data_IF_088044628341
#
_entry.id   IF_088044628341
#
_cell.length_a   1.000
_cell.length_b   1.000
_cell.length_c   1.000
_cell.angle_alpha   90.00
_cell.angle_beta   90.00
_cell.angle_gamma   90.00
#
_symmetry.space_group_name_H-M   'P 1'
#
loop_
_entity.id
_entity.type
_entity.pdbx_description
1 polymer ?
#
# COMPACT_ATOMS: atom_id res chain seq x y z
N UNK A 1 -18.79 15.61 1.79
CA UNK A 1 -17.79 15.54 2.07
C UNK A 1 -17.03 14.67 1.57
N UNK A 2 -16.55 13.79 0.57
CA UNK A 2 -16.06 13.17 0.29
C UNK A 2 -14.54 13.50 0.84
N UNK A 3 -14.17 12.48 2.15
CA UNK A 3 -12.45 12.63 2.49
C UNK A 3 -11.58 12.35 1.23
N UNK A 4 -11.26 13.34 0.72
CA UNK A 4 -10.41 12.80 -0.45
C UNK A 4 -8.93 12.10 -0.20
N UNK A 5 -8.62 10.96 0.12
CA UNK A 5 -7.45 10.39 0.90
C UNK A 5 -6.37 10.85 -0.25
N UNK A 6 -5.50 12.19 -0.33
CA UNK A 6 -4.99 12.42 -0.84
C UNK A 6 -3.43 11.76 -0.81
N UNK A 7 -3.51 10.96 -1.46
CA UNK A 7 -2.68 9.48 -1.61
C UNK A 7 -1.77 9.80 -3.41
N UNK A 8 -0.53 9.87 -2.96
CA UNK A 8 -0.22 10.42 -4.25
C UNK A 8 -0.07 8.92 -5.24
N UNK A 9 -0.59 9.44 -6.82
CA UNK A 9 -0.85 8.60 -7.42
C UNK A 9 0.74 7.77 -8.19
N UNK A 10 0.82 6.66 -7.29
CA UNK A 10 2.31 5.76 -7.78
C UNK A 10 2.67 5.44 -9.03
N UNK A 11 1.41 4.74 -10.30
CA UNK A 11 1.27 4.25 -10.93
C UNK A 11 1.45 2.86 -10.51
N UNK A 12 2.06 2.17 -11.65
CA UNK A 12 1.96 0.54 -11.67
C UNK A 12 3.00 0.12 -10.75
N UNK A 13 3.37 -0.78 -10.32
CA UNK A 13 4.53 -1.34 -9.40
C UNK A 13 5.56 -1.86 -10.72
N UNK A 14 7.11 -1.36 -10.84
CA UNK A 14 7.73 -1.48 -11.52
C UNK A 14 9.01 -2.35 -11.39
N UNK A 15 9.00 -3.54 -11.98
CA UNK A 15 9.38 -4.59 -11.34
C UNK A 15 11.12 -4.55 -11.44
N UNK A 16 11.77 -3.55 -12.18
CA UNK A 16 13.19 -3.29 -12.14
C UNK A 16 13.38 -2.83 -10.90
N UNK A 17 12.52 -2.34 -10.19
CA UNK A 17 12.27 -1.34 -8.45
C UNK A 17 11.76 -1.84 -7.51
N UNK A 18 12.95 -1.48 -6.79
CA UNK A 18 11.93 -2.28 -4.88
C UNK A 18 10.21 -1.61 -4.41
N UNK A 19 9.58 -2.71 -4.93
CA UNK A 19 7.95 -2.45 -4.14
C UNK A 19 7.96 -3.60 -3.09
N UNK A 20 7.38 -2.91 -2.36
CA UNK A 20 6.90 -3.82 -1.09
C UNK A 20 5.61 -5.05 -2.05
N UNK A 21 5.80 -6.11 -0.94
CA UNK A 21 4.40 -6.86 -1.87
C UNK A 21 2.67 -6.38 -1.50
N UNK A 22 2.45 -6.32 -2.04
CA UNK A 22 1.08 -5.67 -2.33
C UNK A 22 0.05 -6.99 -1.57
N UNK A 23 -0.73 -6.75 -0.44
CA UNK A 23 -1.18 -8.14 -0.07
C UNK A 23 -2.95 -7.36 0.58
N UNK A 24 -3.65 -8.20 0.53
CA UNK A 24 -5.01 -7.92 1.07
C UNK A 24 -5.12 -8.06 2.88
N UNK A 25 -5.71 -7.56 3.45
CA UNK A 25 -5.95 -6.90 5.02
C UNK A 25 -6.05 -8.68 4.93
N UNK A 26 -7.32 -9.56 4.68
CA UNK A 26 -7.90 -10.23 4.97
C UNK A 26 -6.75 -11.84 4.59
N UNK A 27 -5.49 -11.45 3.87
CA UNK A 27 -4.61 -12.50 3.07
C UNK A 27 -3.73 -13.06 4.59
N UNK A 28 -3.52 -14.49 4.66
CA UNK A 28 -3.30 -14.84 5.39
C UNK A 28 -1.60 -14.83 5.63
N UNK A 29 -1.03 -14.47 4.20
CA UNK A 29 0.34 -14.08 3.83
C UNK A 29 0.48 -12.25 4.97
N UNK A 30 -0.33 -12.20 5.24
CA UNK A 30 0.35 -10.51 5.68
C UNK A 30 0.65 -11.12 6.88
N UNK A 31 -0.26 -11.68 7.67
CA UNK A 31 0.40 -11.83 9.42
C UNK A 31 2.14 -12.82 9.16
N UNK A 32 2.29 -13.40 8.50
CA UNK A 32 3.57 -13.92 8.31
C UNK A 32 4.54 -13.20 7.86
N UNK A 33 3.93 -12.29 6.60
CA UNK A 33 4.99 -11.06 6.55
C UNK A 33 5.09 -10.08 7.33
N UNK A 34 4.23 -10.15 8.18
CA UNK A 34 4.10 -8.50 9.30
C UNK A 34 5.01 -9.30 10.61
N UNK A 35 5.20 -10.60 10.85
CA UNK A 35 5.84 -10.86 11.52
C UNK A 35 7.63 -10.98 11.30
N UNK A 36 8.10 -10.78 9.76
CA UNK A 36 9.31 -11.05 9.19
C UNK A 36 9.73 -9.70 9.00
N UNK A 37 8.75 -8.61 8.70
CA UNK A 37 9.52 -7.45 8.43
C UNK A 37 9.66 -6.48 9.74
N UNK A 38 8.41 -6.74 10.52
CA UNK A 38 8.52 -6.04 12.21
C UNK A 38 7.60 -4.64 11.95
N UNK A 39 6.96 -4.15 13.17
CA UNK A 39 6.22 -3.04 13.15
C UNK A 39 6.13 -1.67 13.07
N UNK A 40 7.96 -1.28 12.67
CA UNK A 40 7.96 -0.67 12.19
C UNK A 40 8.47 -0.09 10.99
N UNK A 41 8.56 -0.79 9.88
CA UNK A 41 8.99 -1.55 9.04
C UNK A 41 8.57 -0.33 8.44
N UNK A 42 8.86 0.92 6.99
CA UNK A 42 8.96 1.39 6.12
C UNK A 42 8.19 0.53 5.12
N UNK A 43 7.07 0.80 3.91
CA UNK A 43 6.74 0.31 2.63
C UNK A 43 7.44 0.85 2.07
N UNK A 44 7.89 0.38 0.51
CA UNK A 44 8.53 0.78 -0.52
C UNK A 44 7.17 0.69 -1.64
N UNK A 45 7.90 1.77 -2.65
CA UNK A 45 6.56 1.35 -3.99
C UNK A 45 8.03 2.09 -4.44
N UNK A 46 8.18 1.46 -5.99
CA UNK A 46 8.53 2.09 -6.86
C UNK A 46 10.07 2.69 -6.38
N UNK A 47 10.85 2.54 -5.30
CA UNK A 47 12.18 2.65 -4.66
C UNK A 47 11.97 4.02 -3.59
N UNK A 48 11.04 4.54 -3.43
CA UNK A 48 10.04 5.33 -2.76
C UNK A 48 9.66 5.10 -1.49
N UNK A 49 10.37 4.75 -0.11
CA UNK A 49 9.76 4.50 1.14
C UNK A 49 8.44 5.72 1.76
N UNK A 50 7.43 4.69 2.43
CA UNK A 50 6.89 5.45 3.04
C UNK A 50 6.20 4.85 4.36
N UNK A 51 6.04 5.93 5.27
CA UNK A 51 6.01 5.61 6.43
C UNK A 51 4.52 4.55 6.86
N UNK A 52 4.89 4.07 7.83
CA UNK A 52 3.44 3.24 8.40
C UNK A 52 2.09 4.00 8.60
N UNK A 53 0.98 3.60 7.96
CA UNK A 53 -0.23 4.42 7.57
C UNK A 53 -0.15 5.21 6.92
N UNK A 54 0.71 5.35 5.55
CA UNK A 54 0.76 6.25 4.47
C UNK A 54 0.08 5.18 3.54
N UNK A 55 -1.13 6.18 2.21
CA UNK A 55 -1.47 5.74 1.69
C UNK A 55 -0.85 6.22 0.14
N UNK A 56 -0.71 5.09 -0.78
CA UNK A 56 -0.63 5.79 -2.35
C UNK A 56 -1.36 4.98 -3.28
N UNK A 57 -1.93 5.55 -4.20
CA UNK A 57 -2.31 5.39 -5.48
C UNK A 57 -1.91 4.53 -6.32
N UNK A 58 -2.25 3.09 -6.84
CA UNK A 58 -1.49 2.27 -7.39
C UNK A 58 -2.74 2.10 -8.87
N UNK A 59 -2.67 2.64 -9.47
CA UNK A 59 -3.95 2.80 -10.93
C UNK A 59 -5.24 3.83 -9.84
N UNK A 60 -6.27 2.50 -10.16
CA UNK A 60 -7.24 2.51 -9.51
C UNK A 60 -7.69 1.95 -8.26
N UNK A 61 -6.02 1.59 -7.64
CA UNK A 61 -6.43 0.61 -6.29
C UNK A 61 -5.35 1.62 -5.15
N UNK A 62 -6.12 1.52 -3.85
CA UNK A 62 -5.87 2.20 -2.87
C UNK A 62 -5.24 1.26 -2.10
N UNK A 63 -3.50 1.74 -1.83
CA UNK A 63 -2.95 0.82 -0.72
C UNK A 63 -2.11 1.36 0.34
N UNK A 64 -2.46 0.86 1.74
CA UNK A 64 -2.00 1.37 2.92
C UNK A 64 -1.19 0.60 3.06
N UNK A 65 0.30 1.65 3.90
CA UNK A 65 1.64 1.36 4.56
C UNK A 65 1.33 0.42 5.56
N UNK A 66 1.50 -1.23 5.71
CA UNK A 66 1.32 -1.26 7.10
C UNK A 66 2.50 -2.56 7.37
N UNK A 67 3.44 -2.26 8.51
CA UNK A 67 4.37 -3.15 8.84
C UNK A 67 5.30 -3.62 7.90
N UNK A 68 6.04 -2.76 7.00
CA UNK A 68 6.47 -2.99 5.23
C UNK A 68 5.76 -3.83 4.53
N UNK A 69 4.59 -3.88 4.34
CA UNK A 69 3.62 -4.73 3.50
C UNK A 69 2.17 -3.35 2.45
N UNK A 70 2.46 -3.73 1.97
CA UNK A 70 0.92 -2.53 1.08
C UNK A 70 -0.62 -3.21 1.02
N UNK A 71 -0.95 -2.80 2.23
CA UNK A 71 -2.53 -3.85 1.78
C UNK A 71 -3.43 -2.37 0.99
N UNK A 72 -4.18 -3.54 0.33
CA UNK A 72 -5.09 -3.04 -0.44
C UNK A 72 -6.19 -2.89 0.18
N UNK A 73 -6.86 -1.44 0.72
CA UNK A 73 -8.22 -0.69 1.46
C UNK A 73 -9.12 -0.56 -0.05
N UNK A 74 -8.74 -1.06 -0.90
CA UNK A 74 -10.12 -0.40 -2.24
C UNK A 74 -9.98 -0.06 -3.42
N UNK A 75 -10.36 1.18 -3.74
CA UNK A 75 -10.53 2.17 -5.17
C UNK A 75 -9.67 3.36 -4.53
N UNK A 76 -8.88 3.99 -5.71
CA UNK A 76 -8.37 5.45 -5.20
C UNK A 76 -9.72 6.30 -6.11
N UNK A 77 -10.82 5.73 -6.54
CA UNK A 77 -11.83 6.54 -7.28
C UNK A 77 -13.60 6.20 -6.39
N UNK A 78 -13.69 7.60 -6.25
CA UNK A 78 -14.74 7.97 -5.63
C UNK A 78 -15.98 8.08 -6.24
N UNK A 79 -16.37 7.12 -7.40
CA UNK A 79 -16.82 6.67 -7.98
C UNK A 79 -17.73 5.13 -8.45
N UNK A 80 -17.86 4.56 -7.24
CA UNK A 80 -19.22 3.99 -7.56
C UNK A 80 -20.45 3.88 -6.73
N UNK A 81 -21.38 4.42 -6.34
CA UNK A 81 -22.10 4.62 -4.88
C UNK A 81 -22.81 3.32 -5.47
#
# INVERSE_FOLDING_TARGET
MSERIAAPHVGAPDPEKRTSPILEETDERYAERAQQVGELAACQFNGVAYGRGDYVCSGDELLRCQDGVWLRQGSCDPVNP
#
